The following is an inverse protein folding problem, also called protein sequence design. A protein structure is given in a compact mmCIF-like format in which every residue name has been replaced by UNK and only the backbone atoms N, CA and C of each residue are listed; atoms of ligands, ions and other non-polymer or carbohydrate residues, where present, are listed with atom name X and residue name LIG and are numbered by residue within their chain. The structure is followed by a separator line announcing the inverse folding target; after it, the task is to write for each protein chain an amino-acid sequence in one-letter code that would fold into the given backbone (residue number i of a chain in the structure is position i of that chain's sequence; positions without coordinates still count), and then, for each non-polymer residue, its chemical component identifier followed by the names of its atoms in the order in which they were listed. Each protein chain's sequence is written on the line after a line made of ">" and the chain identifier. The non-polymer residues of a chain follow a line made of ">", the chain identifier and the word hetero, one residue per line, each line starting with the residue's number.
data_IF_550910664678
#
_entry.id   IF_550910664678
#
_cell.length_a   1.000
_cell.length_b   1.000
_cell.length_c   1.000
_cell.angle_alpha   90.00
_cell.angle_beta   90.00
_cell.angle_gamma   90.00
#
_symmetry.space_group_name_H-M   'P 1'
#
loop_
_entity.id
_entity.type
_entity.pdbx_description
1 polymer ?
#
# COMPACT_ATOMS: atom_id res chain seq x y z
N UNK A 1 -21.08 -41.26 -22.46
CA UNK A 1 -19.86 -40.69 -21.88
C UNK A 1 -20.13 -39.38 -21.77
N UNK A 2 -20.81 -38.42 -22.16
CA UNK A 2 -21.03 -37.08 -21.91
C UNK A 2 -21.49 -36.61 -20.46
N UNK A 3 -22.59 -37.47 -19.86
CA UNK A 3 -23.25 -37.31 -18.46
C UNK A 3 -22.01 -37.60 -17.33
N UNK A 4 -20.75 -38.68 -17.72
CA UNK A 4 -19.80 -39.11 -16.99
C UNK A 4 -19.17 -37.92 -16.82
N UNK A 5 -18.83 -36.86 -18.06
CA UNK A 5 -17.93 -35.75 -18.23
C UNK A 5 -18.73 -34.54 -17.32
N UNK A 6 -19.91 -34.55 -17.15
CA UNK A 6 -20.75 -33.28 -16.83
C UNK A 6 -20.50 -33.52 -15.04
N UNK A 7 -20.56 -34.60 -14.66
CA UNK A 7 -20.78 -34.96 -13.41
C UNK A 7 -19.14 -34.58 -12.47
N UNK A 8 -18.26 -35.40 -13.34
CA UNK A 8 -16.84 -35.15 -12.90
C UNK A 8 -16.57 -33.25 -12.72
N UNK A 9 -17.15 -32.74 -14.00
CA UNK A 9 -16.64 -31.38 -13.44
C UNK A 9 -17.28 -30.55 -12.77
N UNK A 10 -18.51 -30.77 -12.62
CA UNK A 10 -19.37 -30.47 -11.80
C UNK A 10 -19.19 -30.77 -10.16
N UNK A 11 -18.57 -32.04 -9.90
CA UNK A 11 -17.79 -32.37 -8.79
C UNK A 11 -16.72 -31.90 -8.28
N UNK A 12 -16.14 -31.56 -9.46
CA UNK A 12 -14.46 -30.29 -9.31
C UNK A 12 -14.92 -29.25 -8.75
N UNK A 13 -15.74 -28.43 -9.52
CA UNK A 13 -16.52 -26.94 -9.67
C UNK A 13 -16.58 -26.54 -8.62
N UNK A 14 -17.72 -27.38 -7.34
CA UNK A 14 -18.47 -28.20 -6.22
C UNK A 14 -17.48 -27.75 -5.64
N UNK A 15 -16.32 -28.98 -5.21
CA UNK A 15 -15.22 -29.07 -4.11
C UNK A 15 -14.61 -27.69 -4.38
N UNK A 16 -14.12 -26.98 -5.80
CA UNK A 16 -13.35 -25.58 -5.77
C UNK A 16 -14.15 -24.54 -4.94
N UNK A 17 -15.26 -24.52 -5.26
CA UNK A 17 -16.14 -23.71 -4.56
C UNK A 17 -16.26 -23.75 -2.64
N UNK A 18 -16.47 -24.96 -2.56
CA UNK A 18 -16.49 -25.27 -1.21
C UNK A 18 -15.43 -25.49 -0.20
N UNK A 19 -14.20 -25.37 -1.19
CA UNK A 19 -13.05 -25.37 -0.19
C UNK A 19 -12.44 -23.87 -0.27
N UNK A 20 -13.25 -22.79 -1.01
CA UNK A 20 -12.83 -21.17 -0.88
C UNK A 20 -14.23 -21.03 -0.26
N UNK A 21 -15.09 -21.65 0.43
CA UNK A 21 -16.11 -21.16 0.71
C UNK A 21 -15.80 -21.83 2.32
N UNK A 22 -15.15 -22.56 2.64
CA UNK A 22 -14.47 -23.59 4.20
C UNK A 22 -15.58 -24.83 4.23
N UNK A 23 -16.16 -24.97 3.49
CA UNK A 23 -17.13 -26.06 3.56
C UNK A 23 -17.17 -27.19 3.13
N UNK A 24 -15.77 -27.59 2.87
CA UNK A 24 -14.78 -28.87 2.22
C UNK A 24 -14.62 -29.40 3.39
N UNK A 25 -14.89 -30.50 4.13
CA UNK A 25 -14.28 -30.91 5.66
C UNK A 25 -14.21 -32.13 5.37
N UNK A 26 -14.09 -32.54 4.19
CA UNK A 26 -13.46 -34.07 3.77
C UNK A 26 -12.07 -34.46 3.12
N UNK A 27 -11.57 -32.97 2.91
CA UNK A 27 -10.17 -32.99 2.30
C UNK A 27 -9.01 -32.52 3.06
N UNK A 28 -9.31 -31.51 4.08
CA UNK A 28 -8.60 -30.98 5.38
C UNK A 28 -7.77 -31.57 6.32
N UNK A 29 -6.36 -32.00 6.52
CA UNK A 29 -5.57 -32.52 6.88
C UNK A 29 -5.48 -31.73 7.70
N UNK A 30 -5.98 -32.13 9.38
CA UNK A 30 -6.28 -30.95 10.23
C UNK A 30 -5.61 -30.10 11.15
N UNK A 31 -4.00 -29.91 9.91
CA UNK A 31 -2.76 -29.03 10.79
C UNK A 31 -2.44 -28.12 9.64
N UNK A 32 -3.37 -27.88 8.52
CA UNK A 32 -2.92 -26.79 7.76
C UNK A 32 -3.75 -26.28 7.33
N UNK A 33 -3.76 -24.38 7.69
CA UNK A 33 -5.06 -23.82 7.06
C UNK A 33 -5.29 -23.55 5.60
N UNK A 34 -5.96 -24.00 4.85
CA UNK A 34 -6.48 -24.36 3.65
C UNK A 34 -7.45 -22.73 3.45
N UNK A 35 -7.28 -22.70 1.99
CA UNK A 35 -8.57 -22.86 0.80
C UNK A 35 -9.17 -21.13 1.32
N UNK A 36 -10.36 -20.79 1.56
CA UNK A 36 -10.95 -19.39 2.07
C UNK A 36 -10.26 -19.15 3.69
N UNK A 37 -10.09 -20.17 4.05
CA UNK A 37 -9.34 -20.04 5.64
C UNK A 37 -7.95 -19.34 5.38
N UNK A 38 -7.33 -19.13 4.47
CA UNK A 38 -5.82 -19.32 4.19
C UNK A 38 -5.53 -18.00 3.43
N UNK A 39 -6.72 -17.97 2.71
CA UNK A 39 -6.87 -16.41 1.84
C UNK A 39 -7.17 -15.15 2.86
N UNK A 40 -8.32 -16.09 3.75
CA UNK A 40 -7.86 -15.19 5.24
C UNK A 40 -7.54 -13.95 6.02
N UNK A 41 -6.34 -15.43 6.24
CA UNK A 41 -4.86 -15.30 6.78
C UNK A 41 -4.04 -14.05 6.59
N UNK A 42 -4.34 -14.66 4.56
CA UNK A 42 -3.30 -13.37 3.67
C UNK A 42 -4.12 -12.05 3.74
N UNK A 43 -5.36 -11.71 3.96
CA UNK A 43 -5.92 -10.42 4.15
C UNK A 43 -5.09 -9.72 5.52
N UNK A 44 -5.79 -10.30 6.72
CA UNK A 44 -5.98 -10.10 8.18
C UNK A 44 -4.28 -10.10 8.75
N UNK A 45 -3.51 -11.71 8.58
CA UNK A 45 -2.27 -11.38 8.98
C UNK A 45 -0.78 -10.85 8.14
N UNK A 46 -1.00 -11.03 6.81
CA UNK A 46 0.46 -10.48 6.03
C UNK A 46 0.07 -9.52 5.78
N UNK A 47 -1.02 -9.34 4.72
CA UNK A 47 -1.17 -7.69 3.92
C UNK A 47 -1.58 -6.84 5.22
N UNK A 48 -2.59 -6.98 5.77
CA UNK A 48 -2.93 -6.21 6.77
C UNK A 48 -1.86 -4.95 7.74
N UNK A 49 -0.90 -6.49 8.22
CA UNK A 49 -0.16 -6.50 9.15
C UNK A 49 1.31 -5.56 9.03
N UNK A 50 1.58 -6.28 7.06
CA UNK A 50 2.52 -4.91 6.62
C UNK A 50 1.99 -4.03 6.20
N UNK A 51 0.96 -3.38 5.97
CA UNK A 51 0.50 -2.49 5.46
C UNK A 51 0.58 -1.38 6.78
N UNK A 52 0.14 -1.58 7.75
CA UNK A 52 0.15 -0.80 9.59
C UNK A 52 1.54 -0.67 9.97
N UNK A 53 2.40 -1.40 9.60
CA UNK A 53 3.74 -0.95 9.76
C UNK A 53 4.66 -0.34 9.14
N UNK A 54 4.11 0.31 7.59
CA UNK A 54 4.59 1.20 6.92
C UNK A 54 4.41 2.79 7.56
N UNK A 55 5.45 2.80 7.87
CA UNK A 55 5.92 4.61 8.49
C UNK A 55 5.22 5.73 7.35
N UNK A 56 4.65 6.08 7.41
CA UNK A 56 4.00 7.42 6.37
C UNK A 56 5.65 8.66 6.16
N UNK A 57 6.95 8.47 6.66
CA UNK A 57 8.29 9.31 6.61
C UNK A 57 9.11 8.65 6.28
N UNK A 58 8.77 6.64 5.93
CA UNK A 58 10.25 6.01 5.50
C UNK A 58 10.35 6.25 3.80
N UNK A 59 11.78 6.92 3.69
CA UNK A 59 12.56 7.87 2.38
C UNK A 59 12.31 9.07 2.90
N UNK A 60 11.51 9.75 3.30
CA UNK A 60 11.39 11.02 3.70
C UNK A 60 12.02 11.63 4.51
N UNK A 61 12.93 12.38 4.81
CA UNK A 61 13.96 12.94 5.49
C UNK A 61 13.06 14.51 5.79
N UNK A 62 13.65 15.15 6.96
CA UNK A 62 13.16 16.77 7.18
C UNK A 62 13.94 17.51 6.29
N UNK A 63 15.24 16.85 5.92
CA UNK A 63 15.71 17.75 4.93
C UNK A 63 14.76 17.83 3.41
N UNK A 64 14.05 16.61 3.08
CA UNK A 64 13.24 16.48 1.75
C UNK A 64 12.14 17.22 2.15
N UNK A 65 11.29 17.65 3.01
CA UNK A 65 10.54 18.31 3.29
C UNK A 65 10.35 19.71 3.26
N UNK A 66 11.57 20.37 4.26
CA UNK A 66 12.20 21.47 4.12
C UNK A 66 12.52 21.67 2.35
N UNK A 67 13.09 21.48 2.28
CA UNK A 67 13.33 21.31 0.61
C UNK A 67 12.22 21.38 -0.45
N UNK A 68 11.16 20.80 -0.27
CA UNK A 68 9.68 20.72 -1.22
C UNK A 68 9.34 22.04 -0.33
N UNK A 69 8.86 22.10 0.61
CA UNK A 69 8.86 23.46 0.93
C UNK A 69 9.21 25.32 0.43
N UNK A 70 10.72 24.77 0.16
CA UNK A 70 11.40 25.73 0.19
C UNK A 70 11.06 26.01 -1.97
N UNK A 71 10.70 24.61 -2.32
CA UNK A 71 10.89 24.60 -3.82
C UNK A 71 9.47 25.26 -4.18
N UNK A 72 8.23 24.60 -3.30
CA UNK A 72 7.03 25.57 -3.30
C UNK A 72 6.75 26.77 -3.47
N UNK A 73 7.46 27.80 -2.37
CA UNK A 73 7.48 29.01 -1.98
C UNK A 73 7.96 29.67 -3.16
N UNK A 74 9.01 29.00 -3.90
CA UNK A 74 10.20 29.41 -5.49
C UNK A 74 10.75 31.00 -4.84
N UNK A 75 10.37 32.03 -5.44
CA UNK A 75 11.44 33.05 -5.34
C UNK A 75 10.54 34.02 -4.35
N UNK A 76 9.05 33.45 -3.75
CA UNK A 76 8.27 34.53 -2.89
C UNK A 76 8.76 33.71 -1.46
N UNK A 77 8.92 34.13 -0.33
CA UNK A 77 8.46 33.60 0.99
C UNK A 77 7.07 33.61 1.36
N UNK A 78 6.21 32.45 1.35
CA UNK A 78 5.19 32.35 1.91
C UNK A 78 4.80 32.52 3.18
N UNK A 79 3.69 33.41 3.82
CA UNK A 79 3.23 33.64 5.10
C UNK A 79 2.78 32.37 6.30
N UNK A 80 2.30 31.49 5.00
CA UNK A 80 1.80 30.30 5.61
C UNK A 80 2.22 29.09 5.15
N UNK A 81 2.57 28.10 5.65
CA UNK A 81 2.87 26.39 4.59
C UNK A 81 2.05 26.09 3.47
N UNK A 82 3.01 26.34 2.33
CA UNK A 82 2.39 26.00 1.04
C UNK A 82 1.81 24.64 0.83
N UNK A 83 0.40 24.58 0.99
CA UNK A 83 -0.28 23.67 0.42
C UNK A 83 -0.06 22.46 -0.39
N UNK A 84 0.51 22.76 -1.71
CA UNK A 84 1.42 22.31 -2.73
C UNK A 84 2.22 21.27 -2.10
N UNK A 85 2.56 21.82 -1.17
CA UNK A 85 4.02 21.08 -0.52
C UNK A 85 3.65 19.37 0.21
N UNK A 86 2.51 19.79 0.88
CA UNK A 86 1.76 18.77 1.34
C UNK A 86 1.08 17.78 -0.09
N UNK A 87 0.47 18.30 -1.25
CA UNK A 87 -0.23 17.78 -1.82
C UNK A 87 0.96 16.53 -2.44
N UNK A 88 1.89 16.91 -2.81
CA UNK A 88 3.20 16.37 -3.32
C UNK A 88 4.18 15.54 -2.79
N UNK A 89 4.19 15.70 -1.38
CA UNK A 89 4.56 14.89 -0.14
C UNK A 89 3.70 13.70 -0.13
N UNK A 90 2.59 13.93 0.29
CA UNK A 90 0.86 13.20 0.41
C UNK A 90 1.27 12.08 -0.93
N UNK A 91 1.23 12.73 -1.79
CA UNK A 91 1.16 11.24 -3.07
C UNK A 91 2.35 10.80 -3.20
N UNK A 92 3.27 11.27 -2.87
CA UNK A 92 4.69 10.51 -3.43
C UNK A 92 4.64 9.27 -2.39
N UNK A 93 3.99 9.61 -0.89
CA UNK A 93 3.75 8.67 0.09
C UNK A 93 2.64 7.45 -0.54
N UNK A 94 1.09 7.80 -0.94
CA UNK A 94 0.37 7.65 -0.65
C UNK A 94 0.75 6.32 -2.41
N UNK A 95 1.58 6.86 -3.41
CA UNK A 95 1.97 5.42 -4.20
C UNK A 95 3.17 4.42 -3.86
N UNK A 96 3.80 4.30 -2.84
CA UNK A 96 4.17 3.12 -2.45
C UNK A 96 3.17 2.46 -1.72
N UNK A 97 1.93 2.25 -1.49
CA UNK A 97 0.85 1.63 -1.50
C UNK A 97 0.81 0.70 -2.63
N UNK A 98 0.84 0.86 -3.58
CA UNK A 98 0.67 -0.05 -4.54
C UNK A 98 1.60 -1.07 -4.52
N UNK A 99 2.76 -1.40 -4.21
CA UNK A 99 3.50 -2.56 -4.73
C UNK A 99 3.13 -3.88 -3.45
N UNK A 100 2.75 -3.02 -1.77
CA UNK A 100 1.90 -4.08 -1.45
C UNK A 100 0.61 -4.35 -1.58
N UNK A 101 -0.11 -3.74 -2.16
CA UNK A 101 -1.16 -4.05 -2.81
C UNK A 101 -1.59 -4.94 -3.81
N UNK A 102 -0.29 -5.12 -4.99
CA UNK A 102 0.00 -6.05 -6.47
C UNK A 102 0.27 -7.51 -5.45
N UNK A 103 1.55 -7.10 -4.30
CA UNK A 103 1.53 -8.47 -3.95
C UNK A 103 0.78 -9.45 -3.06
N UNK A 104 -0.66 -8.49 -2.36
CA UNK A 104 -1.48 -9.45 -1.63
C UNK A 104 -2.30 -10.31 -3.11
N UNK A 105 -2.62 -9.44 -4.21
CA UNK A 105 -2.77 -10.04 -5.22
C UNK A 105 -2.29 -11.35 -5.74
N UNK A 106 -1.09 -11.60 -6.13
CA UNK A 106 -0.16 -12.34 -6.43
C UNK A 106 -0.08 -13.24 -5.57
N UNK A 107 -0.12 -12.60 -3.81
CA UNK A 107 -0.56 -14.11 -3.13
C UNK A 107 -2.01 -14.77 -2.68
N UNK A 108 -2.97 -14.54 -3.15
CA UNK A 108 -3.95 -14.82 -3.33
C UNK A 108 -4.04 -15.50 -4.44
N UNK A 109 -3.20 -14.95 -5.51
CA UNK A 109 -3.29 -15.90 -6.70
C UNK A 109 -2.82 -17.47 -6.59
N UNK A 110 -1.40 -17.54 -5.99
CA UNK A 110 -0.81 -18.46 -5.47
C UNK A 110 -1.70 -19.66 -5.05
N UNK A 111 -2.30 -18.87 -3.99
CA UNK A 111 -3.49 -19.85 -3.11
C UNK A 111 -4.80 -20.21 -3.95
N UNK A 112 -5.00 -19.50 -4.83
CA UNK A 112 -6.12 -20.35 -5.68
C UNK A 112 -5.42 -21.47 -6.40
N UNK A 113 -4.25 -21.41 -7.25
CA UNK A 113 -3.39 -22.02 -7.96
C UNK A 113 -3.40 -23.88 -6.75
N UNK A 114 -2.65 -23.02 -5.60
CA UNK A 114 -2.84 -24.37 -4.60
C UNK A 114 -4.50 -25.04 -4.43
N UNK A 115 -5.55 -24.57 -4.45
CA UNK A 115 -6.65 -24.98 -3.98
C UNK A 115 -7.16 -25.42 -5.15
N UNK A 116 -7.21 -25.39 -6.43
CA UNK A 116 -7.26 -25.98 -7.89
C UNK A 116 -6.32 -27.11 -7.58
N UNK A 117 -5.48 -26.92 -7.55
CA UNK A 117 -4.43 -28.40 -7.33
C UNK A 117 -4.73 -29.57 -6.16
N UNK A 118 -5.30 -28.61 -4.98
CA UNK A 118 -6.24 -29.93 -4.35
C UNK A 118 -7.80 -29.92 -4.65
N UNK A 119 -8.36 -29.84 -5.46
CA UNK A 119 -9.23 -29.82 -5.90
C UNK A 119 -9.68 -31.73 -6.64
N UNK A 120 -8.11 -32.04 -6.59
CA UNK A 120 -8.09 -33.63 -7.82
C UNK A 120 -9.17 -34.32 -6.61
N UNK A 121 -9.66 -35.08 -7.47
CA UNK A 121 -10.52 -36.37 -7.45
C UNK A 121 -9.37 -37.69 -7.49
N UNK A 122 -10.13 -38.80 -7.01
CA UNK A 122 -9.37 -40.31 -7.30
C UNK A 122 -9.94 -40.94 -8.66
N UNK A 123 -11.71 -39.97 -9.11
CA UNK A 123 -12.27 -40.30 -10.29
C UNK A 123 -11.45 -39.47 -11.41
N UNK A 124 -11.02 -38.10 -11.47
CA UNK A 124 -10.16 -37.80 -11.97
C UNK A 124 -8.63 -38.16 -12.68
N UNK A 125 -8.44 -38.61 -11.08
CA UNK A 125 -7.29 -39.01 -11.79
C UNK A 125 -6.69 -40.90 -12.58
N UNK A 126 -8.50 -41.27 -12.75
CA UNK A 126 -8.40 -42.45 -13.82
C UNK A 126 -8.51 -41.49 -15.27
N UNK A 127 -8.63 -40.77 -15.41
CA UNK A 127 -8.57 -40.09 -16.27
C UNK A 127 -7.72 -39.08 -16.97
N UNK A 128 -6.46 -39.32 -17.02
CA UNK A 128 -5.09 -37.98 -17.12
C UNK A 128 -5.12 -37.05 -18.13
N UNK A 129 -6.01 -37.50 -19.11
CA UNK A 129 -5.82 -36.43 -20.34
C UNK A 129 -7.13 -35.41 -19.81
N UNK A 130 -8.24 -36.09 -19.31
CA UNK A 130 -9.01 -34.63 -18.70
C UNK A 130 -8.99 -34.19 -17.40
N UNK A 131 -8.01 -34.62 -16.95
CA UNK A 131 -6.97 -34.01 -15.95
C UNK A 131 -6.42 -33.09 -15.99
N UNK A 132 -5.46 -32.83 -16.58
CA UNK A 132 -4.45 -32.18 -17.88
C UNK A 132 -5.13 -30.95 -18.34
N UNK A 133 -6.35 -31.55 -18.74
CA UNK A 133 -7.27 -30.11 -19.44
C UNK A 133 -8.20 -29.39 -18.57
N UNK A 134 -8.51 -30.06 -17.53
CA UNK A 134 -9.09 -29.51 -16.13
C UNK A 134 -8.24 -28.73 -15.64
N UNK A 135 -6.95 -28.89 -15.37
CA UNK A 135 -5.69 -27.98 -14.76
C UNK A 135 -5.59 -27.04 -15.90
N UNK A 136 -5.31 -27.16 -17.08
CA UNK A 136 -4.87 -26.20 -17.89
C UNK A 136 -6.13 -24.95 -18.39
N UNK A 137 -7.45 -25.34 -17.97
CA UNK A 137 -8.73 -24.69 -18.54
C UNK A 137 -8.93 -23.69 -17.27
N UNK A 138 -8.74 -24.10 -15.74
CA UNK A 138 -8.93 -23.02 -14.81
C UNK A 138 -7.68 -22.48 -13.93
N UNK A 139 -6.15 -22.95 -14.57
CA UNK A 139 -5.20 -22.03 -14.49
C UNK A 139 -5.25 -20.66 -15.27
N UNK A 140 -5.82 -21.33 -16.52
CA UNK A 140 -5.78 -20.35 -17.65
C UNK A 140 -6.62 -19.10 -17.31
N UNK A 141 -7.89 -19.55 -16.80
CA UNK A 141 -9.13 -18.87 -16.27
C UNK A 141 -8.82 -18.05 -15.02
N UNK A 142 -7.89 -18.30 -13.80
CA UNK A 142 -7.34 -17.87 -13.32
C UNK A 142 -6.26 -16.45 -13.50
N UNK A 143 -5.54 -17.35 -14.35
CA UNK A 143 -4.45 -16.20 -14.72
C UNK A 143 -5.22 -15.00 -15.53
N UNK A 144 -6.23 -15.08 -16.38
CA UNK A 144 -7.16 -14.27 -16.91
C UNK A 144 -7.42 -13.53 -16.21
N UNK A 145 -7.94 -13.81 -15.07
CA UNK A 145 -8.26 -12.69 -13.74
C UNK A 145 -7.56 -12.25 -13.17
N UNK A 146 -5.95 -12.36 -13.40
CA UNK A 146 -4.85 -11.32 -12.32
C UNK A 146 -4.72 -9.91 -12.86
N UNK A 147 -4.80 -9.85 -14.73
CA UNK A 147 -4.53 -8.63 -14.69
C UNK A 147 -5.52 -7.68 -14.67
N UNK A 148 -7.41 -7.86 -14.68
CA UNK A 148 -8.16 -7.31 -14.42
C UNK A 148 -7.91 -6.49 -12.64
N UNK A 149 -7.37 -8.05 -11.75
CA UNK A 149 -7.43 -7.15 -10.86
C UNK A 149 -6.05 -6.26 -10.25
N UNK A 150 -4.97 -6.75 -10.99
CA UNK A 150 -3.86 -6.01 -11.01
C UNK A 150 -4.52 -4.46 -10.84
N UNK A 151 -5.16 -4.17 -12.48
CA UNK A 151 -5.42 -2.81 -12.84
C UNK A 151 -6.03 -2.28 -12.01
N UNK A 152 -7.14 -3.19 -11.27
CA UNK A 152 -8.23 -2.40 -10.28
C UNK A 152 -7.34 -1.94 -9.09
N UNK A 153 -6.30 -2.61 -8.61
CA UNK A 153 -5.48 -2.07 -7.28
C UNK A 153 -4.89 -1.31 -8.03
N UNK A 154 -4.12 -0.56 -9.16
CA UNK A 154 -3.42 0.62 -9.17
C UNK A 154 -4.47 1.81 -9.61
N UNK A 155 -5.85 1.31 -10.11
CA UNK A 155 -6.57 2.78 -10.44
C UNK A 155 -7.33 2.87 -8.73
N UNK A 156 -7.09 2.02 -8.07
CA UNK A 156 -7.29 3.02 -6.34
C UNK A 156 -6.19 3.57 -6.56
N UNK A 157 -5.12 3.09 -5.87
CA UNK A 157 -3.59 4.22 -5.75
C UNK A 157 -4.47 5.45 -7.05
N UNK A 158 -4.14 5.42 -8.24
CA UNK A 158 -4.61 6.27 -9.10
C UNK A 158 -5.87 7.26 -8.68
N UNK A 159 -7.18 7.28 -7.92
CA UNK A 159 -7.79 7.52 -7.63
C UNK A 159 -7.50 8.58 -6.62
N UNK A 160 -6.97 7.99 -5.79
CA UNK A 160 -6.21 8.44 -4.26
C UNK A 160 -5.08 9.76 -4.44
N UNK A 161 -4.06 9.74 -5.67
CA UNK A 161 -3.46 10.30 -6.50
C UNK A 161 -3.83 11.84 -7.04
N UNK A 162 -5.14 11.14 -7.73
CA UNK A 162 -6.21 12.34 -8.34
C UNK A 162 -6.42 13.24 -7.68
N UNK A 163 -6.95 12.76 -6.31
CA UNK A 163 -7.41 14.39 -5.84
C UNK A 163 -7.63 14.04 -4.55
N UNK A 164 -6.72 14.91 -3.04
CA UNK A 164 -6.44 15.03 -1.92
C UNK A 164 -7.53 15.57 -1.35
N UNK A 165 -8.40 15.17 -0.42
CA UNK A 165 -9.36 15.64 -0.03
C UNK A 165 -9.57 15.93 1.91
N UNK A 166 -8.94 17.35 1.50
CA UNK A 166 -8.28 18.60 2.86
C UNK A 166 -9.82 18.30 3.62
N UNK A 167 -10.86 18.09 3.08
CA UNK A 167 -12.14 18.61 3.81
C UNK A 167 -12.48 17.32 4.77
N UNK A 168 -12.12 16.08 4.29
CA UNK A 168 -12.13 14.84 5.08
C UNK A 168 -12.31 14.62 6.75
N UNK A 169 -13.50 13.94 7.38
CA UNK A 169 -14.21 14.34 8.46
C UNK A 169 -12.65 13.95 9.93
N UNK A 170 -12.03 13.25 9.89
CA UNK A 170 -11.00 11.93 10.38
C UNK A 170 -8.90 13.28 9.64
N UNK A 171 -9.71 14.03 8.79
CA UNK A 171 -8.53 14.75 8.40
C UNK A 171 -8.45 16.08 10.01
N UNK A 172 -7.04 16.06 10.09
CA UNK A 172 -6.97 17.04 11.32
C UNK A 172 -7.01 18.34 11.00
N UNK A 173 -6.92 18.71 8.99
CA UNK A 173 -6.59 20.25 8.63
C UNK A 173 -5.35 21.06 9.24
N UNK A 174 -5.10 22.32 8.89
CA UNK A 174 -4.16 22.75 8.72
C UNK A 174 -4.10 23.65 10.48
N UNK A 175 -5.18 24.53 10.49
CA UNK A 175 -5.67 25.13 11.94
C UNK A 175 -5.38 23.98 13.37
N UNK A 176 -5.54 22.93 13.20
CA UNK A 176 -5.83 22.19 14.44
C UNK A 176 -3.81 21.32 14.51
N UNK A 177 -3.18 21.06 13.37
CA UNK A 177 -2.20 20.74 13.29
C UNK A 177 -1.35 21.93 13.69
N UNK A 178 -0.99 22.99 13.53
CA UNK A 178 -0.91 24.05 14.33
C UNK A 178 -1.02 24.29 15.57
N UNK A 179 -2.09 24.26 16.41
CA UNK A 179 -2.89 24.15 17.91
C UNK A 179 -1.92 23.20 18.29
N UNK A 180 -1.76 21.77 17.88
CA UNK A 180 -1.02 20.80 18.67
C UNK A 180 0.11 21.05 18.50
N UNK A 181 0.69 21.31 17.85
CA UNK A 181 2.37 22.01 17.48
C UNK A 181 2.64 23.05 18.18
N UNK A 182 1.67 24.46 18.91
CA UNK A 182 1.89 24.71 20.06
C UNK A 182 1.91 24.81 21.27
N UNK A 183 0.28 23.75 21.60
CA UNK A 183 0.84 23.13 22.86
C UNK A 183 2.23 22.30 22.93
N UNK A 184 2.45 21.52 22.13
CA UNK A 184 3.79 20.80 22.30
C UNK A 184 4.77 21.75 22.71
N UNK A 185 5.17 22.68 21.78
CA UNK A 185 6.00 23.97 21.88
C UNK A 185 6.13 23.89 23.68
N UNK A 186 5.19 24.62 23.74
CA UNK A 186 4.69 25.31 25.24
C UNK A 186 4.84 23.99 26.49
N UNK A 187 4.91 22.85 26.14
CA UNK A 187 5.42 21.51 27.56
C UNK A 187 6.52 21.37 27.19
N UNK A 188 6.93 21.34 26.16
CA UNK A 188 8.44 21.51 26.19
C UNK A 188 9.60 22.43 26.56
N UNK A 189 9.34 23.42 26.59
CA UNK A 189 9.67 24.69 27.10
C UNK A 189 9.08 24.73 28.73
N UNK A 190 8.02 24.36 29.20
CA UNK A 190 7.69 24.44 30.86
C UNK A 190 8.79 23.05 31.19
N UNK A 191 8.71 22.03 30.29
CA UNK A 191 9.45 21.34 30.84
C UNK A 191 11.09 21.34 31.09
N UNK A 192 12.07 22.03 30.13
CA UNK A 192 12.94 22.67 30.10
C UNK A 192 12.94 23.88 30.99
N UNK A 193 12.25 24.41 32.26
CA UNK A 193 12.29 25.04 33.05
C UNK A 193 12.22 24.66 34.62
N UNK A 194 11.66 23.06 34.57
CA UNK A 194 11.67 22.64 35.81
C UNK A 194 12.89 21.95 36.49
N UNK A 195 13.67 22.21 36.60
CA UNK A 195 14.76 22.21 37.61
C UNK A 195 15.43 23.23 38.94
N UNK A 196 14.32 23.78 39.49
CA UNK A 196 14.96 24.43 40.97
C UNK A 196 16.03 23.22 41.84
N UNK A 197 17.08 23.68 41.60
CA UNK A 197 18.18 23.59 42.81
C UNK A 197 17.79 23.97 43.99
N UNK A 198 17.19 23.11 44.90
CA UNK A 198 17.63 23.58 46.61
C UNK A 198 18.52 23.22 46.85
N UNK A 199 19.35 24.77 47.42
CA UNK A 199 20.30 24.60 48.28
C UNK A 199 19.31 25.21 49.51
N UNK A 200 19.34 24.92 50.39
CA UNK A 200 19.17 25.38 52.13
C UNK A 200 20.75 26.08 52.37
N UNK A 201 20.54 27.46 52.91
CA UNK A 201 21.53 27.95 54.05
C UNK A 201 20.76 28.81 54.88
N UNK A 202 20.85 28.08 56.08
CA UNK A 202 20.54 28.28 57.38
C UNK A 202 21.15 30.00 57.76
N UNK A 203 20.32 30.39 58.39
CA UNK A 203 20.64 31.77 59.80
C UNK A 203 21.85 32.74 59.10
N UNK A 204 21.35 34.16 60.10
CA UNK A 204 21.25 34.11 61.35
C UNK A 204 20.53 35.44 60.99
N UNK A 205 19.77 35.94 62.20
CA UNK A 205 18.87 37.46 62.14
C UNK A 205 19.39 38.78 63.43
N UNK A 206 19.36 39.65 62.66
CA UNK A 206 19.64 41.12 63.42
C UNK A 206 19.85 42.10 62.31
N UNK A 207 19.46 42.96 61.99
CA UNK A 207 19.27 44.27 61.71
C UNK A 207 18.29 44.59 61.40
N UNK A 208 17.65 45.96 61.92
CA UNK A 208 16.71 46.98 61.81
C UNK A 208 16.38 47.66 60.41
N UNK A 209 15.40 48.31 59.87
CA UNK A 209 15.24 49.56 59.26
C UNK A 209 14.66 50.18 58.50
N UNK A 210 13.36 49.85 57.59
CA UNK A 210 12.34 50.49 57.20
C UNK A 210 12.71 51.13 55.87
N UNK A 211 11.79 52.30 55.00
CA UNK A 211 11.48 51.27 53.87
C UNK A 211 11.71 52.11 52.85
N UNK A 212 11.37 51.58 51.32
CA UNK A 212 11.72 52.94 50.31
C UNK A 212 10.11 52.49 49.49
N UNK A 213 9.35 53.66 49.33
CA UNK A 213 8.42 54.10 48.53
C UNK A 213 8.54 53.75 46.91
N UNK A 214 6.93 53.52 46.47
CA UNK A 214 6.48 53.06 45.15
C UNK A 214 6.88 54.83 44.21
N UNK A 215 6.82 54.47 43.30
CA UNK A 215 6.64 55.58 42.09
C UNK A 215 7.63 55.82 40.82
N UNK A 216 7.30 55.88 39.77
CA UNK A 216 6.38 55.89 38.64
C UNK A 216 7.05 55.14 37.57
N UNK A 217 6.49 55.69 36.24
CA UNK A 217 6.90 55.11 34.91
C UNK A 217 7.28 56.94 34.54
N UNK A 218 7.77 57.62 33.09
CA UNK A 218 7.14 58.31 32.57
C UNK A 218 6.71 57.80 30.85
N UNK A 219 6.29 58.36 30.14
CA UNK A 219 5.78 57.72 28.81
C UNK A 219 6.48 59.06 28.14
N UNK A 220 6.60 58.86 26.84
CA UNK A 220 6.24 59.91 25.76
C UNK A 220 7.52 60.33 24.84
N UNK A 221 7.68 60.79 23.88
CA UNK A 221 7.63 61.24 22.61
C UNK A 221 7.44 60.70 21.21
N UNK A 222 7.08 61.07 20.59
CA UNK A 222 6.00 61.40 19.30
C UNK A 222 7.08 62.47 18.17
N UNK A 223 7.68 62.00 17.19
CA UNK A 223 8.04 62.89 16.18
C UNK A 223 7.64 61.40 14.49
N UNK A 224 6.86 62.86 14.16
CA UNK A 224 6.56 62.35 12.38
C UNK A 224 7.36 64.09 11.46
N UNK A 225 7.88 63.31 10.15
CA UNK A 225 7.26 63.93 9.21
C UNK A 225 8.17 63.43 7.70
N UNK A 226 7.92 62.37 6.70
CA UNK A 226 7.77 63.11 5.29
C UNK A 226 8.95 63.45 4.89
N UNK A 227 9.15 63.03 3.73
CA UNK A 227 8.82 62.93 2.60
C UNK A 227 9.46 62.55 1.14
N UNK A 228 9.65 61.88 -0.14
CA UNK A 228 9.81 62.17 -1.35
C UNK A 228 11.44 62.21 -1.25
N UNK A 229 11.93 61.90 -2.87
CA UNK A 229 11.03 61.51 -4.14
C UNK A 229 12.01 60.78 -5.21
N UNK A 230 11.44 59.86 -6.52
CA UNK A 230 12.05 59.49 -7.68
C UNK A 230 13.03 59.57 -7.87
N UNK A 231 13.36 57.85 -8.28
CA UNK A 231 13.16 57.47 -9.94
C UNK A 231 14.45 58.34 -10.96
N UNK A 232 16.12 57.39 -11.49
CA UNK A 232 15.80 57.38 -12.81
C UNK A 232 16.30 56.11 -13.23
N UNK A 233 16.15 55.71 -13.99
CA UNK A 233 16.78 54.32 -14.80
C UNK A 233 17.24 55.38 -16.12
N UNK A 234 18.56 55.02 -16.13
CA UNK A 234 19.06 55.18 -18.00
C UNK A 234 20.47 54.37 -17.89
N UNK A 235 20.48 53.76 -18.78
CA UNK A 235 21.73 52.95 -18.87
C UNK A 235 22.79 53.76 -19.41
N UNK A 236 24.03 53.21 -19.34
CA UNK A 236 25.13 53.72 -19.64
C UNK A 236 25.99 52.51 -20.25
N UNK A 237 25.93 51.49 -20.93
CA UNK A 237 26.97 50.70 -21.41
C UNK A 237 27.30 51.35 -22.63
N UNK A 238 29.58 51.25 -22.31
CA UNK A 238 30.32 50.97 -23.63
C UNK A 238 30.68 51.82 -24.19
N UNK A 239 31.70 52.67 -24.54
CA UNK A 239 32.56 53.05 -25.41
C UNK A 239 33.60 54.24 -25.58
N UNK A 240 34.66 53.58 -25.73
CA UNK A 240 36.07 54.16 -26.28
C UNK A 240 36.97 54.94 -25.10
N UNK A 241 38.43 54.20 -25.50
CA UNK A 241 39.51 54.94 -24.72
C UNK A 241 40.32 55.95 -25.25
N UNK A 242 41.27 56.77 -24.40
CA UNK A 242 42.33 56.91 -25.13
C UNK A 242 43.58 57.32 -24.09
N UNK A 243 44.64 56.67 -23.71
CA UNK A 243 45.43 57.78 -22.72
C UNK A 243 46.09 58.93 -23.27
N UNK A 244 46.32 59.64 -21.64
CA UNK A 244 48.24 60.06 -21.73
C UNK A 244 47.75 60.81 -20.11
N UNK A 245 48.86 60.12 -19.14
CA UNK A 245 49.66 60.46 -18.19
C UNK A 245 49.89 62.15 -17.78
N UNK A 246 49.62 61.74 -15.99
CA UNK A 246 50.04 63.17 -14.95
C UNK A 246 50.31 62.13 -13.84
N UNK A 247 51.18 62.36 -12.99
CA UNK A 247 51.84 61.54 -11.52
C UNK A 247 50.44 62.60 -10.56
N UNK A 248 51.08 61.64 -9.46
CA UNK A 248 50.74 61.64 -7.94
C UNK A 248 49.80 61.44 -7.41
N UNK A 249 49.69 60.68 -6.23
CA UNK A 249 48.79 60.42 -4.76
C UNK A 249 48.29 59.20 -4.16
N UNK A 250 48.65 58.78 -3.48
CA UNK A 250 48.85 57.82 -3.05
C UNK A 250 47.38 57.94 -1.92
N UNK A 251 45.95 57.14 -2.08
CA UNK A 251 45.02 57.04 -0.95
C UNK A 251 43.64 57.26 -1.90
N UNK A 252 43.16 56.26 -2.71
CA UNK A 252 42.21 56.06 -3.19
C UNK A 252 41.54 54.42 -2.72
N UNK A 253 40.88 54.82 -1.76
CA UNK A 253 39.86 53.45 -1.38
C UNK A 253 38.85 53.34 -2.61
N UNK A 254 39.59 52.41 -3.42
CA UNK A 254 38.56 51.60 -4.33
C UNK A 254 37.54 50.89 -3.90
N UNK A 255 36.09 51.31 -4.33
CA UNK A 255 34.85 51.06 -3.39
C UNK A 255 35.13 49.13 -4.36
N UNK A 256 35.48 48.67 -2.88
CA UNK A 256 35.42 47.13 -2.76
C UNK A 256 34.42 46.65 -3.77
N UNK A 257 34.48 45.97 -5.34
CA UNK A 257 33.42 45.54 -6.34
C UNK A 257 33.44 44.00 -5.22
N UNK A 258 32.06 43.85 -4.82
CA UNK A 258 31.76 42.87 -4.23
C UNK A 258 31.47 41.78 -4.99
N UNK A 259 32.04 40.72 -5.66
CA UNK A 259 32.28 39.99 -6.32
C UNK A 259 31.36 38.11 -5.52
N UNK A 260 30.01 38.04 -6.13
CA UNK A 260 29.13 37.08 -5.57
C UNK A 260 30.27 35.51 -6.44
N UNK A 261 30.12 34.81 -5.81
CA UNK A 261 30.43 33.55 -5.68
C UNK A 261 29.35 32.91 -6.65
N UNK A 262 30.18 31.97 -7.25
CA UNK A 262 29.52 31.71 -8.25
C UNK A 262 28.17 30.35 -7.80
N UNK A 263 27.01 30.33 -8.19
CA UNK A 263 25.85 29.14 -7.62
C UNK A 263 26.33 27.92 -7.82
N UNK A 264 26.58 27.21 -7.10
CA UNK A 264 26.77 25.90 -6.61
C UNK A 264 25.96 24.71 -7.79
N UNK A 265 26.35 23.94 -8.29
CA UNK A 265 26.01 23.22 -9.21
C UNK A 265 24.93 22.26 -8.51
N UNK A 266 24.90 21.79 -7.17
CA UNK A 266 23.93 21.18 -6.30
C UNK A 266 23.46 21.95 -4.91
N UNK A 267 22.40 22.72 -4.99
CA UNK A 267 22.22 23.01 -3.19
C UNK A 267 21.31 22.07 -3.12
N UNK A 268 21.85 21.70 -1.63
CA UNK A 268 20.95 21.19 -0.79
C UNK A 268 21.23 21.85 0.61
N UNK A 269 20.26 21.47 1.51
CA UNK A 269 20.39 22.19 2.87
C UNK A 269 20.95 22.20 3.64
N UNK A 270 22.35 22.68 3.55
CA UNK A 270 23.36 22.06 4.86
C UNK A 270 23.48 22.65 6.11
N UNK A 271 22.39 23.93 6.19
CA UNK A 271 22.41 25.02 7.24
C UNK A 271 21.18 24.02 8.12
N UNK A 272 22.06 24.80 9.70
CA UNK A 272 20.52 24.35 10.68
C UNK A 272 19.25 25.45 10.74
N UNK A 273 18.15 24.24 10.85
CA UNK A 273 17.21 24.93 9.79
C UNK A 273 16.63 25.94 11.22
N UNK A 274 16.19 27.30 10.72
CA UNK A 274 15.45 28.31 11.69
C UNK A 274 14.41 27.69 11.98
N UNK A 275 13.91 28.50 13.29
CA UNK A 275 12.50 28.12 14.11
C UNK A 275 11.58 28.06 12.94
N UNK A 276 11.39 29.02 11.73
CA UNK A 276 10.03 28.99 11.16
C UNK A 276 10.26 27.23 10.37
N UNK A 277 11.37 26.97 9.80
CA UNK A 277 11.27 25.77 8.84
C UNK A 277 11.02 24.79 9.96
N UNK A 278 11.61 25.04 11.13
CA UNK A 278 11.09 23.69 11.48
C UNK A 278 9.96 23.24 11.89
N UNK A 279 8.88 24.74 12.78
CA UNK A 279 7.41 24.38 12.67
C UNK A 279 6.93 24.51 10.85
N UNK A 280 7.59 24.75 10.32
CA UNK A 280 6.57 24.47 8.27
C UNK A 280 6.86 22.75 8.49
N UNK A 281 7.81 22.15 9.17
CA UNK A 281 8.21 21.00 8.89
C UNK A 281 7.39 19.82 9.60
N UNK A 282 7.17 20.41 10.87
CA UNK A 282 6.47 19.59 11.90
C UNK A 282 5.07 19.68 11.59
N UNK A 283 4.60 21.05 11.16
CA UNK A 283 3.03 21.05 10.25
C UNK A 283 2.89 19.58 9.33
N UNK A 284 3.41 20.30 8.24
CA UNK A 284 3.55 18.96 7.20
C UNK A 284 3.57 17.69 7.33
N UNK A 285 4.43 17.39 8.85
CA UNK A 285 4.70 16.04 8.81
C UNK A 285 2.90 15.60 9.65
N UNK A 286 2.63 16.65 10.59
CA UNK A 286 1.70 16.06 11.22
C UNK A 286 0.21 16.02 10.33
N UNK A 287 0.42 16.69 9.07
CA UNK A 287 -0.61 16.72 8.06
C UNK A 287 -0.29 15.42 7.54
N UNK A 288 0.68 14.71 6.94
CA UNK A 288 0.92 13.89 6.36
C UNK A 288 0.73 12.72 6.79
N UNK A 289 1.17 12.91 8.31
CA UNK A 289 0.61 11.70 8.80
C UNK A 289 -0.73 11.22 9.13
N UNK A 290 -1.80 12.02 9.07
CA UNK A 290 -3.22 12.33 9.83
C UNK A 290 -3.84 11.76 8.02
N UNK A 291 -3.17 12.48 6.55
CA UNK A 291 -3.74 11.86 5.78
C UNK A 291 -3.09 10.42 5.28
N UNK A 292 -2.22 10.30 5.17
CA UNK A 292 -1.60 8.56 4.85
C UNK A 292 -2.17 7.94 5.57
N UNK A 293 -2.72 7.66 7.09
CA UNK A 293 -3.32 7.03 7.83
C UNK A 293 -4.75 6.87 7.42
N UNK A 294 -5.48 7.85 6.76
CA UNK A 294 -6.78 7.86 6.52
C UNK A 294 -6.73 7.06 4.88
N UNK A 295 -6.06 6.89 3.93
CA UNK A 295 -5.59 6.40 2.70
C UNK A 295 -5.46 4.89 3.22
N UNK A 296 -4.51 4.86 3.86
CA UNK A 296 -3.94 3.68 4.37
C UNK A 296 -5.32 2.48 4.98
N UNK A 297 -6.31 3.60 5.79
CA UNK A 297 -7.43 2.76 6.20
C UNK A 297 -7.97 2.41 4.92
N UNK A 298 -8.41 3.01 4.22
CA UNK A 298 -9.29 3.08 2.99
C UNK A 298 -8.59 2.25 1.67
N UNK A 299 -7.45 1.81 1.82
CA UNK A 299 -6.49 0.65 1.38
C UNK A 299 -6.58 -0.62 1.46
N UNK A 300 -6.73 -0.87 2.67
CA UNK A 300 -6.98 -2.07 3.73
C UNK A 300 -8.17 -2.79 3.38
N UNK A 301 -9.40 -1.63 3.95
CA UNK A 301 -10.35 -2.31 3.13
C UNK A 301 -10.94 -2.70 1.89
N UNK A 302 -10.28 -1.63 0.74
CA UNK A 302 -10.57 -1.82 -0.29
C UNK A 302 -10.18 -3.35 -0.96
N UNK A 303 -8.43 -3.23 -0.93
CA UNK A 303 -7.64 -4.05 -1.42
C UNK A 303 -8.32 -5.65 -1.64
N UNK A 304 -8.66 -6.14 -0.46
CA UNK A 304 -9.62 -7.16 -0.18
C UNK A 304 -10.73 -7.13 -0.67
N UNK A 305 -11.72 -6.53 -0.97
CA UNK A 305 -12.87 -6.53 -1.63
C UNK A 305 -12.68 -6.87 -3.18
N UNK A 306 -12.17 -5.62 -3.65
CA UNK A 306 -11.03 -6.01 -4.89
C UNK A 306 -10.72 -7.29 -5.35
N UNK A 307 -9.86 -7.99 -4.99
CA UNK A 307 -9.46 -9.26 -5.08
C UNK A 307 -10.85 -10.04 -4.82
N UNK A 308 -11.48 -9.96 -4.12
CA UNK A 308 -12.93 -10.77 -3.21
C UNK A 308 -13.42 -10.90 -4.58
N UNK A 309 -13.69 -9.74 -5.42
CA UNK A 309 -14.74 -9.63 -6.41
C UNK A 309 -14.50 -10.13 -8.04
N UNK A 310 -12.73 -9.37 -8.51
CA UNK A 310 -12.36 -9.72 -9.20
C UNK A 310 -11.23 -10.81 -9.84
N UNK A 311 -10.96 -11.62 -8.92
CA UNK A 311 -10.55 -12.97 -8.71
C UNK A 311 -11.42 -13.74 -8.29
N UNK A 312 -11.88 -14.08 -6.92
CA UNK A 312 -12.27 -15.22 -6.33
C UNK A 312 -13.27 -15.31 -6.53
N UNK A 313 -14.69 -14.29 -6.94
CA UNK A 313 -16.13 -14.11 -6.55
C UNK A 313 -16.08 -14.53 -8.59
N UNK A 314 -15.03 -14.04 -9.18
CA UNK A 314 -15.23 -14.17 -10.73
C UNK A 314 -14.71 -15.31 -10.68
N UNK A 315 -14.10 -16.49 -10.03
CA UNK A 315 -13.48 -17.81 -10.48
C UNK A 315 -14.68 -18.83 -10.00
N UNK A 316 -15.14 -18.48 -8.88
CA UNK A 316 -16.24 -19.02 -8.07
C UNK A 316 -17.89 -19.37 -9.63
N UNK A 317 -17.91 -17.62 -9.77
CA UNK A 317 -18.90 -18.19 -10.64
C UNK A 317 -18.89 -18.76 -12.12
N UNK A 318 -17.56 -18.25 -12.73
CA UNK A 318 -17.40 -18.88 -14.26
C UNK A 318 -16.20 -20.40 -14.20
N UNK A 319 -16.26 -20.70 -13.22
CA UNK A 319 -15.35 -21.96 -13.13
C UNK A 319 -15.93 -23.44 -13.74
N UNK A 320 -17.10 -23.40 -13.31
CA UNK A 320 -18.43 -24.42 -14.20
C UNK A 320 -18.76 -24.20 -15.72
N UNK A 321 -18.78 -22.96 -16.04
CA UNK A 321 -19.05 -22.29 -17.30
C UNK A 321 -17.89 -22.68 -18.18
N UNK A 322 -16.60 -22.03 -17.77
CA UNK A 322 -15.57 -22.46 -18.44
C UNK A 322 -15.23 -23.87 -18.93
N UNK A 323 -14.64 -24.18 -17.95
CA UNK A 323 -14.73 -25.71 -17.70
C UNK A 323 -15.74 -26.50 -18.77
N UNK A 324 -17.11 -26.68 -19.02
CA UNK A 324 -18.22 -27.37 -19.61
C UNK A 324 -17.53 -26.70 -21.22
N UNK A 325 -17.97 -25.15 -21.66
CA UNK A 325 -17.28 -24.75 -22.60
C UNK A 325 -16.00 -25.20 -23.28
N UNK A 326 -14.95 -25.46 -22.48
CA UNK A 326 -13.70 -25.76 -23.12
C UNK A 326 -13.95 -26.93 -23.43
N UNK A 327 -13.94 -27.91 -22.52
CA UNK A 327 -14.09 -29.29 -22.42
C UNK A 327 -15.08 -30.46 -23.37
N UNK A 328 -16.74 -30.13 -23.16
CA UNK A 328 -17.14 -30.43 -23.58
C UNK A 328 -17.86 -30.39 -25.24
N UNK A 329 -16.92 -31.37 -25.49
CA UNK A 329 -16.98 -31.36 -27.28
C UNK A 329 -17.10 -32.88 -27.57
N UNK A 330 -18.39 -32.96 -28.37
CA UNK A 330 -18.64 -34.53 -28.39
C UNK A 330 -17.55 -35.10 -29.41
N UNK A 331 -16.62 -34.56 -30.42
CA UNK A 331 -15.40 -35.10 -31.41
C UNK A 331 -14.34 -35.85 -30.27
N UNK A 332 -14.03 -35.47 -29.09
CA UNK A 332 -13.04 -35.19 -27.81
C UNK A 332 -13.39 -36.24 -26.99
N UNK A 333 -15.25 -36.31 -26.71
CA UNK A 333 -14.79 -37.43 -25.65
C UNK A 333 -13.69 -38.65 -24.86
N UNK A 334 -14.27 -39.00 -25.93
CA UNK A 334 -13.13 -40.61 -26.15
C UNK A 334 -11.63 -40.59 -25.41
N UNK A 335 -11.14 -39.11 -26.14
CA UNK A 335 -10.06 -39.16 -25.96
C UNK A 335 -9.61 -38.64 -24.85
N UNK A 336 -10.13 -37.53 -23.68
CA UNK A 336 -10.43 -36.85 -22.29
C UNK A 336 -10.87 -38.07 -21.76
N UNK A 337 -11.65 -38.86 -22.06
CA UNK A 337 -12.19 -39.92 -21.03
C UNK A 337 -11.27 -41.45 -21.29
N UNK A 338 -10.15 -41.19 -21.96
CA UNK A 338 -9.30 -42.16 -21.85
C UNK A 338 -8.52 -42.57 -20.71
N UNK A 339 -8.73 -43.87 -20.52
CA UNK A 339 -8.38 -44.06 -18.75
C UNK A 339 -6.78 -44.92 -18.96
N UNK A 340 -6.17 -44.71 -17.54
CA UNK A 340 -5.08 -45.11 -17.61
C UNK A 340 -4.96 -47.00 -17.62
N UNK A 341 -3.78 -47.11 -18.26
CA UNK A 341 -4.15 -48.67 -18.68
C UNK A 341 -3.90 -49.83 -17.46
N UNK A 342 -3.54 -49.41 -16.56
CA UNK A 342 -3.49 -50.15 -15.35
C UNK A 342 -5.17 -50.12 -14.86
N UNK A 343 -5.72 -49.22 -14.88
CA UNK A 343 -7.33 -49.27 -14.31
C UNK A 343 -8.08 -49.84 -15.59
N UNK A 344 -7.48 -49.74 -16.92
CA UNK A 344 -8.44 -50.55 -17.70
C UNK A 344 -8.01 -51.92 -17.72
N UNK A 345 -6.90 -52.28 -17.70
CA UNK A 345 -6.91 -53.82 -17.38
C UNK A 345 -7.32 -54.03 -16.26
N UNK A 346 -7.33 -53.53 -15.13
CA UNK A 346 -8.13 -54.41 -13.45
C UNK A 346 -9.42 -54.40 -13.87
N UNK A 347 -10.00 -53.20 -14.96
CA UNK A 347 -11.37 -53.47 -15.21
C UNK A 347 -11.78 -54.88 -15.97
N UNK A 348 -10.69 -55.21 -16.74
CA UNK A 348 -10.89 -56.18 -17.69
C UNK A 348 -11.10 -57.56 -16.87
N UNK A 349 -9.72 -57.60 -16.02
CA UNK A 349 -10.19 -58.95 -15.39
C UNK A 349 -11.26 -58.88 -14.35
N UNK A 350 -11.98 -57.86 -13.77
CA UNK A 350 -13.08 -57.75 -12.98
C UNK A 350 -14.29 -58.10 -13.95
N UNK A 351 -14.48 -57.62 -15.29
CA UNK A 351 -15.48 -57.99 -15.97
C UNK A 351 -15.37 -59.70 -16.29
N UNK A 352 -14.26 -59.83 -16.38
CA UNK A 352 -13.90 -61.28 -17.23
C UNK A 352 -13.98 -62.56 -15.20
N UNK A 353 -13.75 -61.60 -14.47
CA UNK A 353 -14.10 -62.78 -13.10
C UNK A 353 -15.85 -62.33 -13.08
N UNK A 354 -16.34 -61.19 -13.20
CA UNK A 354 -17.69 -61.66 -12.52
C UNK A 354 -18.58 -62.13 -14.26
N UNK A 355 -18.18 -62.10 -14.95
CA UNK A 355 -18.65 -62.74 -16.43
C UNK A 355 -18.69 -64.46 -15.97
N UNK A 356 -17.59 -65.20 -15.51
CA UNK A 356 -17.52 -66.63 -14.54
C UNK A 356 -18.13 -66.56 -13.51
N UNK A 357 -18.23 -65.50 -12.20
CA UNK A 357 -18.78 -65.49 -11.57
C UNK A 357 -20.89 -66.14 -11.68
N UNK A 358 -20.99 -65.21 -13.09
CA UNK A 358 -22.35 -65.19 -13.09
C UNK A 358 -22.50 -66.76 -13.52
N UNK A 359 -21.57 -67.14 -14.71
CA UNK A 359 -21.69 -69.04 -15.71
C UNK A 359 -21.70 -69.56 -14.21
N UNK A 360 -20.99 -69.66 -13.49
CA UNK A 360 -21.15 -70.16 -11.96
C UNK A 360 -22.47 -70.32 -11.09
N UNK A 361 -22.98 -69.27 -11.02
CA UNK A 361 -24.43 -68.92 -10.82
C UNK A 361 -25.29 -69.65 -11.52
N UNK A 362 -25.33 -69.96 -12.66
CA UNK A 362 -26.10 -70.02 -13.70
C UNK A 362 -26.32 -71.54 -13.63
N UNK A 363 -24.83 -72.32 -13.93
CA UNK A 363 -24.48 -73.83 -13.52
C UNK A 363 -25.29 -74.32 -11.98
N UNK A 364 -25.19 -73.46 -11.21
CA UNK A 364 -25.68 -73.75 -9.62
C UNK A 364 -27.09 -73.77 -9.95
N UNK A 365 -27.74 -72.98 -10.08
CA UNK A 365 -28.87 -72.86 -10.35
C UNK A 365 -29.68 -74.23 -11.26
N UNK A 366 -28.83 -74.26 -12.69
CA UNK A 366 -29.63 -75.55 -13.46
C UNK A 366 -28.95 -76.99 -12.31
N UNK A 367 -28.36 -77.36 -11.58
CA UNK A 367 -27.70 -78.61 -10.57
C UNK A 367 -29.31 -78.54 -9.24
N UNK A 368 -29.58 -77.18 -8.85
CA UNK A 368 -30.34 -76.82 -7.95
C UNK A 368 -32.19 -77.57 -8.66
N UNK A 369 -32.55 -76.99 -9.87
CA UNK A 369 -33.94 -77.36 -10.41
C UNK A 369 -33.54 -78.58 -10.73
N UNK A 370 -32.53 -79.31 -11.52
CA UNK A 370 -32.10 -81.01 -11.44
C UNK A 370 -32.80 -81.79 -10.57
N UNK A 371 -32.35 -81.35 -9.06
CA UNK A 371 -32.54 -82.13 -7.95
C UNK A 371 -34.16 -81.46 -7.37
N UNK A 372 -34.48 -80.69 -8.06
CA UNK A 372 -35.78 -80.50 -7.51
C UNK A 372 -37.11 -81.33 -8.16
N UNK A 373 -36.54 -82.10 -9.19
CA UNK A 373 -37.39 -83.12 -10.18
C UNK A 373 -37.33 -83.89 -10.03
N UNK A 374 -36.04 -84.98 -8.76
CA UNK A 374 -36.57 -86.42 -8.24
C UNK A 374 -36.90 -86.27 -6.85
#
# INVERSE_FOLDING_TARGET
>A
MGGCLLNLLSHFSSNFTNSLDGRNHQLVEMDELYGGARINYIFNEIFSKSLREVNPFDGLSDEDIRTTIRNANGPRQSLFVPEVSFELLAKRQISRLEQPGLQCVDLVFDELQRVTSQCETIELTRFPELRDRVMEVVNGMLRASLVPTQAMIQNLIQIELAYVNTNHPDFIGGSRAVAQLMEKMQRETMASAGAPTNQMINQDPRRAGQPVKQSAAPAGHAGAAEEKQEGNGLLSFFGGGRKKSGADGVTSSKPAVVKLPQVPVSMRQGDDPTDRERIETEIIKSLLASYFDIVRKNFLDLVPKAIMCFMVGHSKENIQNELVSSLYREDKLSELLAETGDIAARRSNCDEMRTLLQRALEIVNEVRDFNTFK
#
